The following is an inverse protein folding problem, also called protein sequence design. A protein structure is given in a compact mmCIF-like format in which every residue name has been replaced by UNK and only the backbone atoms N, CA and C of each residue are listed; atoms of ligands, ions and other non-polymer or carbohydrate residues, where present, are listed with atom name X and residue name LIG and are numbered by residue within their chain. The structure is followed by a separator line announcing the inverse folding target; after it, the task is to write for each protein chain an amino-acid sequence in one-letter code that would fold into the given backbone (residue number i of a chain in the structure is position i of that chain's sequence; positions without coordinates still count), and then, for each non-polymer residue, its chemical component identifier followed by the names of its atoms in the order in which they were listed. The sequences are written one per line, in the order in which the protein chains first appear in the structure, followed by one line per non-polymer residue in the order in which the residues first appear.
data_IF_935243948775
#
_entry.id   IF_935243948775
#
_cell.length_a   1.000
_cell.length_b   1.000
_cell.length_c   1.000
_cell.angle_alpha   90.00
_cell.angle_beta   90.00
_cell.angle_gamma   90.00
#
_symmetry.space_group_name_H-M   'P 1'
#
loop_
_entity.id
_entity.type
_entity.pdbx_description
1 polymer ?
#
# COMPACT_ATOMS: atom_id res chain seq x y z
N UNK A 1 -21.83 11.06 4.72
CA UNK A 1 -20.63 10.65 4.16
C UNK A 1 -19.60 11.67 4.86
N UNK A 2 -18.83 11.02 6.08
CA UNK A 2 -17.56 11.96 7.00
C UNK A 2 -16.76 12.33 5.88
N UNK A 3 -16.36 13.03 6.02
CA UNK A 3 -15.13 13.41 5.37
C UNK A 3 -13.70 13.17 6.16
N UNK A 4 -13.29 12.04 6.24
CA UNK A 4 -12.06 11.48 6.81
C UNK A 4 -11.22 12.59 6.40
N UNK A 5 -11.01 13.52 8.22
CA UNK A 5 -10.10 14.54 8.44
C UNK A 5 -8.48 14.55 8.20
N UNK A 6 -8.17 15.02 6.20
CA UNK A 6 -6.54 14.34 6.12
C UNK A 6 -6.01 14.68 7.08
N UNK A 7 -5.76 15.52 8.35
CA UNK A 7 -5.39 16.60 8.84
C UNK A 7 -4.02 15.26 10.02
N UNK A 8 -4.48 14.46 10.40
CA UNK A 8 -3.60 13.43 11.18
C UNK A 8 -3.09 12.21 10.64
N UNK A 9 -3.42 11.83 8.99
CA UNK A 9 -2.78 11.31 7.77
C UNK A 9 -1.44 11.72 7.90
N UNK A 10 -1.98 13.15 7.47
CA UNK A 10 -0.52 14.45 7.19
C UNK A 10 0.61 14.07 8.29
N UNK A 11 -0.43 14.28 9.26
CA UNK A 11 1.07 13.98 10.48
C UNK A 11 1.96 12.92 10.67
N UNK A 12 1.69 12.01 10.19
CA UNK A 12 2.14 10.42 10.43
C UNK A 12 2.97 10.58 9.07
N UNK A 13 2.45 11.47 7.60
CA UNK A 13 3.49 11.29 6.43
C UNK A 13 4.57 12.24 6.89
N UNK A 14 4.41 13.28 7.63
CA UNK A 14 4.96 14.03 8.35
C UNK A 14 6.18 13.40 8.97
N UNK A 15 5.63 12.66 10.06
CA UNK A 15 6.41 12.07 11.17
C UNK A 15 7.16 11.10 10.54
N UNK A 16 6.90 10.17 9.52
CA UNK A 16 7.90 9.79 8.43
C UNK A 16 8.65 10.30 7.49
N UNK A 17 8.95 11.92 7.78
CA UNK A 17 9.77 12.14 7.11
C UNK A 17 9.89 12.24 5.39
N UNK A 18 8.58 12.11 5.51
CA UNK A 18 7.54 12.28 3.62
C UNK A 18 8.24 13.75 3.02
N UNK A 19 8.56 13.81 1.79
CA UNK A 19 7.74 15.16 1.26
C UNK A 19 6.54 15.89 1.34
N UNK A 20 6.64 17.27 0.94
CA UNK A 20 5.52 17.87 1.54
C UNK A 20 4.11 17.63 0.33
N UNK A 21 4.88 17.48 -0.96
CA UNK A 21 3.88 17.09 -2.19
C UNK A 21 3.11 16.52 -2.01
N UNK A 22 3.27 14.78 -1.24
CA UNK A 22 2.43 13.80 -0.28
C UNK A 22 0.81 14.45 0.05
N UNK A 23 1.48 15.29 1.14
CA UNK A 23 0.48 16.15 1.97
C UNK A 23 -0.03 16.97 1.10
N UNK A 24 0.06 17.16 0.27
CA UNK A 24 -0.68 18.11 -1.13
C UNK A 24 -1.52 17.11 -1.89
N UNK A 25 -1.18 16.65 -2.03
CA UNK A 25 -1.87 15.47 -2.87
C UNK A 25 -3.22 14.79 -1.97
N UNK A 26 -2.77 14.27 -0.29
CA UNK A 26 -3.75 13.89 0.33
C UNK A 26 -4.36 15.15 1.15
N UNK A 27 -4.16 16.69 0.68
CA UNK A 27 -4.76 17.71 1.34
C UNK A 27 -6.26 17.79 -0.18
N UNK A 28 -6.13 17.70 -1.30
CA UNK A 28 -6.51 18.06 -2.25
C UNK A 28 -6.16 19.51 -3.00
N UNK A 29 -4.58 19.73 -2.30
CA UNK A 29 -4.32 20.77 -3.13
C UNK A 29 -3.78 20.18 -4.41
N UNK A 30 -3.08 18.81 -4.59
CA UNK A 30 -2.59 18.80 -6.05
C UNK A 30 -3.85 17.58 -6.58
N UNK A 31 -4.32 18.21 -7.46
CA UNK A 31 -5.62 17.24 -8.53
C UNK A 31 -4.96 16.00 -9.38
N UNK A 32 -5.71 14.72 -9.15
CA UNK A 32 -5.05 13.74 -9.40
C UNK A 32 -5.99 13.37 -10.93
N UNK A 33 -5.15 13.28 -11.90
CA UNK A 33 -6.19 12.73 -13.03
C UNK A 33 -6.76 11.42 -12.99
N UNK A 34 -8.17 11.47 -12.93
CA UNK A 34 -8.90 10.14 -12.77
C UNK A 34 -8.97 9.87 -11.34
N UNK A 35 -8.69 10.47 -10.05
CA UNK A 35 -8.48 9.99 -8.79
C UNK A 35 -9.44 10.51 -8.21
N UNK A 36 -10.03 9.52 -7.38
CA UNK A 36 -10.93 10.09 -6.37
C UNK A 36 -10.25 10.12 -5.06
N UNK A 37 -11.01 10.47 -4.08
CA UNK A 37 -11.10 11.19 -2.52
C UNK A 37 -11.94 10.08 -1.85
N UNK A 38 -13.13 9.56 -2.25
CA UNK A 38 -13.71 8.65 -1.43
C UNK A 38 -13.29 7.63 -1.43
N UNK A 39 -13.12 6.92 -0.01
CA UNK A 39 -12.62 5.61 0.43
C UNK A 39 -13.76 4.82 0.37
N UNK A 40 -14.12 3.69 -0.53
CA UNK A 40 -15.66 2.65 -0.64
C UNK A 40 -15.47 1.10 0.62
N UNK A 41 -13.66 1.44 0.99
CA UNK A 41 -13.93 -0.13 1.27
C UNK A 41 -13.06 0.55 2.84
N UNK A 42 -13.08 -0.73 3.73
CA UNK A 42 -12.30 -0.43 4.90
C UNK A 42 -10.57 -0.54 4.40
N UNK A 43 -9.31 -0.38 4.80
CA UNK A 43 -8.58 -1.17 4.66
C UNK A 43 -7.55 -0.96 6.02
N UNK A 44 -6.44 -1.99 5.89
CA UNK A 44 -5.38 -2.06 6.78
C UNK A 44 -4.94 -0.73 7.38
N UNK A 45 -4.29 -0.37 8.88
CA UNK A 45 -3.81 0.73 9.04
C UNK A 45 -2.44 1.05 8.56
N UNK A 46 -1.64 0.03 8.22
CA UNK A 46 -0.44 0.28 7.17
C UNK A 46 -0.82 1.13 5.97
N UNK A 47 -1.55 1.26 5.56
CA UNK A 47 -2.10 2.34 4.37
C UNK A 47 -2.37 3.50 4.61
N UNK A 48 -1.35 4.20 4.25
CA UNK A 48 -1.59 6.18 4.14
C UNK A 48 -2.77 6.53 3.06
N UNK A 49 -3.76 6.60 3.06
CA UNK A 49 -3.97 6.74 1.54
C UNK A 49 -3.98 7.93 0.90
N UNK A 50 -3.43 8.08 0.06
CA UNK A 50 -3.90 9.08 -0.56
C UNK A 50 -5.08 9.30 -2.09
N UNK A 51 -5.06 9.02 -2.34
CA UNK A 51 -6.47 8.93 -3.44
C UNK A 51 -6.69 7.27 -4.22
N UNK A 52 -8.12 7.67 -4.53
CA UNK A 52 -8.41 6.20 -4.98
C UNK A 52 -8.69 6.15 -6.55
N UNK A 53 -8.45 5.09 -7.39
CA UNK A 53 -8.87 5.07 -8.99
C UNK A 53 -9.95 4.94 -9.41
N UNK A 54 -10.22 5.06 -10.69
CA UNK A 54 -11.12 4.80 -11.54
C UNK A 54 -11.69 3.70 -11.19
N UNK A 55 -10.30 2.22 -10.99
CA UNK A 55 -10.77 0.92 -10.37
C UNK A 55 -11.37 0.55 -8.91
N UNK A 56 -11.51 1.37 -7.92
CA UNK A 56 -11.75 1.51 -6.60
C UNK A 56 -10.34 1.16 -5.86
N UNK A 57 -9.27 1.19 -6.25
CA UNK A 57 -8.13 0.44 -5.78
C UNK A 57 -7.76 2.12 -5.26
N UNK A 58 -7.03 1.57 -3.71
CA UNK A 58 -6.27 2.64 -2.67
C UNK A 58 -5.12 2.95 -3.43
N UNK A 59 -4.49 4.05 -4.06
CA UNK A 59 -3.05 4.43 -3.75
C UNK A 59 -2.42 5.14 -2.43
N UNK A 60 -1.32 4.40 -1.66
CA UNK A 60 -1.03 5.40 -1.08
C UNK A 60 0.24 5.19 -0.61
N UNK A 61 0.49 5.83 1.01
CA UNK A 61 2.32 5.06 1.88
C UNK A 61 1.74 3.90 2.16
N UNK A 62 2.47 2.85 1.97
CA UNK A 62 2.50 1.67 3.14
C UNK A 62 3.71 1.58 3.68
N UNK A 63 3.49 1.65 5.20
CA UNK A 63 4.32 1.66 6.13
C UNK A 63 4.21 1.56 7.58
N UNK A 64 5.43 0.16 7.80
CA UNK A 64 5.33 -0.76 8.73
C UNK A 64 6.08 -0.18 10.21
N UNK A 65 5.45 0.82 11.31
CA UNK A 65 5.32 1.94 12.23
C UNK A 65 6.41 0.79 13.06
N UNK A 66 6.26 0.02 13.53
CA UNK A 66 7.13 -1.12 14.20
C UNK A 66 8.35 -1.79 13.86
N UNK A 67 8.60 -1.77 12.75
CA UNK A 67 9.48 -2.24 11.60
C UNK A 67 11.18 -1.28 11.20
N UNK A 68 12.07 -2.30 10.75
CA UNK A 68 12.97 -1.01 9.91
C UNK A 68 12.71 -1.04 8.16
N UNK A 69 12.11 -1.52 7.44
CA UNK A 69 11.40 -1.84 6.52
C UNK A 69 10.99 -0.23 6.17
N UNK A 70 11.30 0.89 5.16
CA UNK A 70 11.32 1.69 4.23
C UNK A 70 9.96 1.76 3.71
N UNK A 71 9.12 2.84 3.77
CA UNK A 71 7.98 3.14 3.51
C UNK A 71 8.11 2.79 2.12
N UNK A 72 7.22 2.44 1.16
CA UNK A 72 7.06 2.14 0.04
C UNK A 72 5.17 2.58 -0.74
N UNK A 73 5.37 3.16 -1.95
CA UNK A 73 3.93 3.35 -2.59
C UNK A 73 3.27 1.98 -3.42
N UNK A 74 2.07 2.36 -2.69
CA UNK A 74 1.90 0.75 -2.96
C UNK A 74 -0.27 0.96 -4.06
N UNK A 75 -0.41 0.14 -4.41
CA UNK A 75 -2.32 0.37 -5.05
C UNK A 75 -2.38 -1.14 -3.57
N UNK A 76 -3.28 -0.91 -3.34
CA UNK A 76 -4.13 -1.22 -2.06
C UNK A 76 -5.21 -2.25 -3.02
N UNK A 77 -4.88 -3.15 -3.49
CA UNK A 77 -6.79 -3.97 -3.73
C UNK A 77 -7.87 -4.43 -2.77
N UNK A 78 -8.64 -3.58 -1.80
CA UNK A 78 -9.76 -4.24 -0.99
C UNK A 78 -10.56 -4.57 -2.00
N UNK A 79 -11.92 -4.03 -1.47
CA UNK A 79 -12.75 -4.40 -2.85
C UNK A 79 -13.26 -3.15 -3.57
N UNK A 80 -12.74 -3.85 -4.81
CA UNK A 80 -12.96 -3.32 -6.04
C UNK A 80 -13.79 -3.24 -6.72
N UNK A 81 -13.91 -2.32 -8.07
CA UNK A 81 -14.91 -3.14 -9.20
C UNK A 81 -15.30 -4.49 -9.76
N UNK A 82 -13.61 -5.19 -9.35
CA UNK A 82 -13.53 -6.66 -9.98
C UNK A 82 -13.66 -7.38 -8.55
N UNK A 83 -14.46 -6.99 -7.44
CA UNK A 83 -14.61 -7.44 -6.45
C UNK A 83 -13.49 -7.52 -5.42
N UNK A 84 -13.66 -8.67 -4.12
CA UNK A 84 -12.25 -8.66 -2.79
C UNK A 84 -11.37 -9.06 -3.42
N UNK A 85 -10.53 -8.55 -3.26
CA UNK A 85 -8.89 -8.74 -3.61
C UNK A 85 -7.54 -8.78 -2.44
N UNK A 86 -7.62 -8.25 -1.33
CA UNK A 86 -7.11 -8.06 -0.08
C UNK A 86 -5.72 -8.22 -0.65
N UNK A 87 -5.13 -7.83 -1.71
CA UNK A 87 -3.76 -7.36 -2.12
C UNK A 87 -3.32 -6.50 -1.61
N UNK A 88 -1.59 -5.94 -1.81
CA UNK A 88 -1.22 -4.52 -1.89
C UNK A 88 0.27 -5.08 -2.83
N UNK A 89 0.18 -4.31 -4.15
CA UNK A 89 1.50 -4.02 -4.88
C UNK A 89 2.25 -2.90 -4.94
N UNK A 90 3.22 -2.96 -4.35
CA UNK A 90 4.11 -1.95 -4.94
C UNK A 90 4.29 -1.32 -6.20
N UNK A 91 4.42 -0.16 -6.15
CA UNK A 91 3.96 0.60 -6.90
C UNK A 91 5.06 1.92 -7.13
N UNK A 92 5.43 2.31 -6.23
CA UNK A 92 7.29 3.15 -6.45
C UNK A 92 7.89 2.87 -4.98
N UNK A 93 9.09 2.75 -5.32
CA UNK A 93 9.84 3.21 -3.65
C UNK A 93 10.16 4.70 -3.66
N UNK A 94 9.49 5.78 -4.48
CA UNK A 94 9.91 6.90 -4.22
C UNK A 94 8.03 7.49 -4.94
N UNK A 95 7.89 8.68 -4.30
CA UNK A 95 6.70 9.06 -4.86
C UNK A 95 6.78 9.54 -5.98
N UNK A 96 7.79 9.91 -6.62
CA UNK A 96 8.08 10.44 -8.16
C UNK A 96 7.93 9.17 -9.19
N UNK A 97 8.26 7.84 -8.32
CA UNK A 97 7.83 6.57 -9.25
C UNK A 97 7.02 6.17 -9.41
N UNK A 98 5.51 6.49 -8.59
CA UNK A 98 4.03 5.91 -8.12
C UNK A 98 3.70 7.78 -8.88
N UNK A 99 3.85 8.75 -9.06
CA UNK A 99 3.48 9.60 -10.32
C UNK A 99 3.80 8.78 -11.45
N UNK A 100 5.29 8.61 -11.80
CA UNK A 100 5.36 8.15 -13.35
C UNK A 100 4.28 6.99 -13.71
N UNK A 101 4.26 6.12 -12.74
CA UNK A 101 3.15 5.15 -13.08
C UNK A 101 1.71 5.69 -13.16
N UNK A 102 1.22 6.13 -12.56
CA UNK A 102 -0.27 6.66 -12.58
C UNK A 102 -0.13 7.61 -13.97
N UNK A 103 0.54 8.86 -14.37
CA UNK A 103 0.71 9.74 -15.09
C UNK A 103 0.74 8.71 -16.54
N UNK A 104 2.02 7.57 -16.94
CA UNK A 104 1.51 6.62 -17.82
C UNK A 104 0.71 5.66 -18.11
N UNK A 105 -0.13 5.20 -17.12
CA UNK A 105 -1.48 4.99 -17.17
C UNK A 105 -2.47 6.07 -17.70
N UNK A 106 -2.82 7.31 -16.78
CA UNK A 106 -3.40 8.07 -17.57
C UNK A 106 -3.81 8.65 -18.79
N UNK A 107 -2.37 8.60 -19.49
CA UNK A 107 -1.83 8.76 -20.79
C UNK A 107 -2.27 8.03 -21.63
N UNK A 108 -1.98 6.68 -20.91
CA UNK A 108 -2.61 5.50 -21.94
C UNK A 108 -4.48 5.47 -22.23
N UNK A 109 -4.92 5.85 -21.37
CA UNK A 109 -6.00 5.85 -21.02
C UNK A 109 -7.01 6.56 -21.48
N UNK A 110 -6.49 7.75 -21.64
CA UNK A 110 -7.08 9.31 -22.63
C UNK A 110 -6.24 9.18 -23.94
N UNK A 111 -5.52 8.36 -24.30
CA UNK A 111 -5.41 8.46 -25.96
C UNK A 111 -3.93 9.66 -25.91
N UNK A 112 -3.28 10.04 -25.11
CA UNK A 112 -2.47 11.61 -24.47
C UNK A 112 -2.64 11.82 -24.13
N UNK A 113 -1.84 12.86 -23.62
CA UNK A 113 -1.56 14.00 -22.89
C UNK A 113 -2.48 15.30 -22.91
N UNK A 114 -3.61 15.59 -22.08
CA UNK A 114 -4.05 16.70 -22.06
C UNK A 114 -4.03 17.67 -20.44
N UNK A 115 -4.55 18.57 -20.46
CA UNK A 115 -4.47 19.91 -19.81
C UNK A 115 -4.58 18.93 -18.29
N UNK A 116 -5.29 18.45 -18.05
CA UNK A 116 -5.28 17.79 -16.25
C UNK A 116 -3.98 16.81 -16.06
N UNK A 117 -3.97 16.36 -17.05
CA UNK A 117 -2.43 15.65 -16.96
C UNK A 117 -1.04 16.67 -16.80
N UNK A 118 -1.45 17.45 -17.96
CA UNK A 118 -0.32 19.04 -17.76
C UNK A 118 0.12 19.19 -16.32
N UNK A 119 -1.05 19.72 -15.88
CA UNK A 119 -1.27 20.27 -14.33
C UNK A 119 -0.85 19.70 -13.49
N UNK A 120 -1.49 18.01 -13.51
CA UNK A 120 -0.91 17.03 -12.62
C UNK A 120 0.88 16.86 -12.01
N UNK A 121 1.26 16.67 -14.11
CA UNK A 121 2.44 16.79 -13.56
C UNK A 121 3.42 17.65 -13.38
N UNK A 122 3.15 18.90 -14.08
CA UNK A 122 3.65 19.94 -13.11
C UNK A 122 3.74 20.44 -11.70
N UNK A 123 2.64 20.28 -11.09
CA UNK A 123 2.43 20.24 -9.83
C UNK A 123 2.92 18.76 -8.32
N UNK A 124 3.27 17.80 -9.31
CA UNK A 124 4.69 17.14 -8.94
C UNK A 124 5.82 17.15 -9.23
N UNK A 125 6.49 18.39 -10.19
CA UNK A 125 7.43 18.34 -10.56
C UNK A 125 8.16 17.43 -11.75
N UNK A 126 7.14 17.14 -12.47
CA UNK A 126 7.73 16.14 -13.43
C UNK A 126 7.19 16.89 -14.55
N UNK A 127 8.78 16.93 -15.29
CA UNK A 127 9.11 17.85 -16.37
C UNK A 127 9.40 17.26 -17.89
N UNK A 128 9.43 15.88 -17.80
CA UNK A 128 9.94 14.98 -18.99
C UNK A 128 8.50 14.53 -19.25
N UNK A 129 6.91 14.77 -19.67
CA UNK A 129 6.04 14.60 -19.56
C UNK A 129 5.44 13.87 -21.05
N UNK A 130 6.49 14.27 -22.40
CA UNK A 130 6.43 14.19 -23.68
C UNK A 130 7.70 12.42 -23.39
N UNK A 131 8.51 12.36 -22.88
CA UNK A 131 9.00 11.04 -22.58
C UNK A 131 7.75 9.73 -22.12
N UNK A 132 7.51 10.12 -21.48
CA UNK A 132 6.34 9.21 -20.98
C UNK A 132 5.29 8.85 -21.69
N UNK A 133 4.83 9.74 -22.49
CA UNK A 133 3.54 9.56 -23.93
C UNK A 133 4.38 8.75 -24.80
N UNK A 134 6.08 9.14 -24.78
CA UNK A 134 6.36 8.65 -25.94
C UNK A 134 6.79 7.15 -25.59
N UNK A 135 6.96 6.42 -24.59
CA UNK A 135 7.29 5.35 -23.57
C UNK A 135 6.02 4.26 -23.63
N UNK A 136 4.80 5.07 -23.62
CA UNK A 136 3.36 4.82 -24.06
C UNK A 136 2.92 4.67 -25.15
N UNK A 137 3.78 5.15 -25.82
CA UNK A 137 3.17 4.58 -27.59
C UNK A 137 4.15 3.38 -27.94
N UNK A 138 5.34 3.37 -27.26
CA UNK A 138 6.20 2.43 -27.73
C UNK A 138 6.24 0.98 -27.45
N UNK A 139 5.71 1.02 -26.13
CA UNK A 139 5.72 -0.53 -25.31
C UNK A 139 4.39 -0.80 -25.11
N UNK A 140 3.62 0.10 -24.78
CA UNK A 140 2.11 0.15 -24.52
C UNK A 140 1.92 -0.35 -22.89
N UNK A 141 3.19 -0.90 -22.44
CA UNK A 141 3.09 -1.31 -21.23
C UNK A 141 4.23 -0.65 -19.83
N UNK A 142 3.65 -0.33 -18.61
CA UNK A 142 4.13 0.36 -17.91
C UNK A 142 5.62 0.37 -17.25
N UNK A 143 5.46 -1.20 -17.59
CA UNK A 143 7.04 -1.89 -17.25
C UNK A 143 8.35 -0.94 -18.03
N UNK A 144 7.67 -0.51 -19.24
CA UNK A 144 8.81 0.54 -19.96
C UNK A 144 9.82 1.70 -18.57
N UNK A 145 8.95 1.89 -17.43
CA UNK A 145 9.58 2.91 -16.82
C UNK A 145 10.71 2.46 -16.25
N UNK A 146 10.65 1.24 -16.11
CA UNK A 146 12.10 0.59 -16.11
C UNK A 146 13.41 1.25 -16.45
N UNK A 147 13.32 2.08 -17.61
CA UNK A 147 14.53 2.55 -18.47
C UNK A 147 14.35 3.36 -17.92
N UNK A 148 13.86 4.91 -17.09
CA UNK A 148 13.40 5.98 -17.43
C UNK A 148 14.68 6.00 -16.09
N UNK A 149 14.94 7.27 -15.94
CA UNK A 149 16.17 8.07 -14.64
C UNK A 149 15.75 7.60 -13.39
N UNK A 150 14.39 7.84 -13.51
CA UNK A 150 13.69 7.88 -11.66
C UNK A 150 13.45 6.26 -11.58
N UNK A 151 13.72 5.55 -11.74
CA UNK A 151 13.97 4.40 -11.60
C UNK A 151 15.10 3.38 -11.70
N UNK A 152 16.14 3.94 -11.68
CA UNK A 152 17.16 3.45 -12.02
C UNK A 152 17.96 2.73 -10.55
N UNK A 153 18.19 1.49 -10.37
CA UNK A 153 18.73 0.95 -9.15
C UNK A 153 17.45 1.09 -7.87
N UNK A 154 16.37 1.43 -8.10
CA UNK A 154 15.41 1.06 -7.74
C UNK A 154 13.97 0.93 -7.86
N UNK A 155 14.10 0.18 -8.28
CA UNK A 155 12.87 -0.45 -9.14
C UNK A 155 11.61 -1.17 -8.45
N UNK A 156 10.61 -0.51 -8.58
CA UNK A 156 9.70 -1.64 -7.96
C UNK A 156 9.14 -2.73 -8.08
N UNK A 157 8.76 -3.66 -7.23
CA UNK A 157 8.93 -4.66 -7.15
C UNK A 157 7.43 -5.56 -8.67
N UNK A 158 6.32 -4.43 -8.68
CA UNK A 158 5.60 -4.49 -9.53
C UNK A 158 6.15 -4.89 -11.15
N UNK A 159 7.13 -4.13 -10.82
CA UNK A 159 8.02 -4.51 -12.55
C UNK A 159 8.29 -5.41 -12.83
N UNK A 160 8.76 -6.16 -11.27
CA UNK A 160 9.06 -7.64 -12.27
C UNK A 160 8.17 -8.66 -12.20
N UNK A 161 8.58 -10.04 -13.14
CA UNK A 161 7.61 -11.06 -13.47
C UNK A 161 8.06 -11.63 -12.44
N UNK A 162 6.82 -12.15 -12.05
CA UNK A 162 6.29 -12.78 -10.73
C UNK A 162 8.26 -14.31 -10.46
N UNK A 163 8.28 -15.09 -11.20
CA UNK A 163 9.19 -15.93 -11.85
C UNK A 163 10.79 -15.09 -12.31
N UNK A 164 10.86 -13.60 -11.95
CA UNK A 164 12.25 -13.64 -12.11
C UNK A 164 11.94 -11.82 -11.39
N UNK A 165 12.31 -12.27 -10.22
CA UNK A 165 12.60 -11.14 -9.44
C UNK A 165 14.08 -10.91 -8.97
N UNK A 166 15.15 -11.48 -10.00
CA UNK A 166 16.63 -11.10 -9.80
C UNK A 166 16.91 -9.83 -9.80
N UNK A 167 17.39 -8.63 -8.92
CA UNK A 167 17.74 -7.83 -8.97
C UNK A 167 16.92 -6.43 -8.44
N UNK A 168 16.08 -7.22 -7.69
CA UNK A 168 15.10 -6.53 -6.63
C UNK A 168 15.68 -6.46 -5.64
N UNK A 169 15.64 -4.81 -4.91
CA UNK A 169 16.69 -4.64 -3.79
C UNK A 169 15.84 -3.64 -3.08
N UNK A 170 14.26 -3.56 -2.90
CA UNK A 170 13.45 -3.33 -1.29
C UNK A 170 13.00 -4.07 -1.19
N UNK A 171 12.47 -3.31 0.20
CA UNK A 171 11.70 -4.17 1.11
C UNK A 171 10.50 -4.52 1.24
N UNK A 172 9.69 -4.93 0.20
CA UNK A 172 8.81 -5.16 -0.41
C UNK A 172 8.53 -6.97 -0.90
N UNK A 173 7.94 -7.74 -0.26
CA UNK A 173 8.59 -9.40 0.13
C UNK A 173 8.53 -9.95 -1.74
N UNK A 174 9.53 -10.24 -1.85
CA UNK A 174 9.98 -10.78 -3.28
C UNK A 174 9.82 -12.50 -2.85
N UNK A 175 9.44 -12.72 -3.75
CA UNK A 175 9.55 -14.60 -4.10
C UNK A 175 10.90 -14.83 -3.10
N UNK A 176 12.04 -14.76 -3.01
CA UNK A 176 13.67 -15.03 -2.51
C UNK A 176 13.17 -14.52 -0.60
N UNK A 177 12.96 -13.26 -1.20
CA UNK A 177 12.96 -12.98 1.01
C UNK A 177 11.80 -14.11 1.43
N UNK A 178 10.12 -14.30 0.60
CA UNK A 178 9.62 -15.30 1.27
C UNK A 178 10.47 -16.49 1.70
N UNK A 179 11.15 -16.76 0.63
CA UNK A 179 12.08 -18.40 0.61
C UNK A 179 12.89 -18.16 1.58
N UNK A 180 13.42 -16.88 2.43
CA UNK A 180 14.94 -16.62 3.36
C UNK A 180 13.97 -17.26 4.90
N UNK A 181 14.32 -17.62 5.78
CA UNK A 181 14.04 -18.25 6.84
C UNK A 181 13.92 -17.04 7.96
N UNK A 182 12.88 -16.95 8.43
CA UNK A 182 12.63 -15.66 9.54
C UNK A 182 12.45 -14.17 8.45
N UNK A 183 12.41 -14.46 7.76
CA UNK A 183 12.08 -12.71 6.80
C UNK A 183 10.72 -12.67 6.84
N UNK A 184 9.75 -13.67 6.68
CA UNK A 184 8.27 -13.39 7.17
C UNK A 184 7.77 -12.63 8.56
N UNK A 185 8.60 -13.01 9.21
CA UNK A 185 7.99 -11.84 10.31
C UNK A 185 7.91 -10.45 10.51
N UNK A 186 8.44 -10.11 9.70
CA UNK A 186 8.45 -8.61 9.08
C UNK A 186 7.43 -8.28 7.76
N UNK A 187 6.39 -9.02 7.70
CA UNK A 187 5.41 -9.24 6.43
C UNK A 187 3.90 -9.00 7.05
N UNK A 188 3.20 -8.45 6.24
CA UNK A 188 1.97 -9.00 6.86
C UNK A 188 1.13 -9.66 5.47
N UNK A 189 0.18 -10.68 5.62
CA UNK A 189 -0.87 -11.21 4.65
C UNK A 189 -1.15 -10.50 3.21
N UNK A 190 -1.46 -9.06 3.27
CA UNK A 190 -1.74 -8.56 1.92
C UNK A 190 -0.97 -8.16 1.33
N UNK A 191 0.36 -8.40 1.67
CA UNK A 191 1.32 -8.45 0.47
C UNK A 191 2.00 -9.57 0.28
N UNK A 192 1.43 -10.50 0.58
CA UNK A 192 2.52 -11.96 -0.01
C UNK A 192 1.15 -12.59 -0.98
N UNK A 193 1.21 -12.39 -2.17
CA UNK A 193 0.85 -12.95 -3.23
C UNK A 193 1.41 -13.06 -4.76
N UNK A 194 0.88 -14.05 -5.92
CA UNK A 194 1.40 -14.31 -7.02
C UNK A 194 1.39 -13.48 -7.62
N UNK A 195 0.31 -11.88 -7.49
CA UNK A 195 -0.40 -11.30 -8.53
C UNK A 195 -1.19 -11.85 -8.55
N UNK A 196 -1.80 -11.62 -10.53
CA UNK A 196 -3.02 -12.10 -11.28
C UNK A 196 -2.92 -13.48 -12.09
N UNK A 197 -3.63 -14.16 -12.39
CA UNK A 197 -4.11 -14.85 -13.39
C UNK A 197 -5.28 -14.47 -13.75
N UNK A 198 -5.23 -14.69 -14.87
CA UNK A 198 -6.62 -14.49 -15.64
C UNK A 198 -7.51 -13.51 -15.12
N UNK A 199 -7.03 -12.19 -14.32
CA UNK A 199 -7.36 -11.36 -13.96
C UNK A 199 -8.24 -11.52 -12.76
N UNK A 200 -7.67 -12.47 -11.73
CA UNK A 200 -8.24 -13.08 -10.74
C UNK A 200 -7.00 -12.97 -9.93
N UNK A 201 -6.77 -12.95 -8.30
CA UNK A 201 -6.32 -12.90 -7.44
C UNK A 201 -4.88 -14.31 -7.16
N UNK A 202 -3.94 -14.48 -7.95
CA UNK A 202 -3.24 -15.90 -7.67
C UNK A 202 -2.69 -16.10 -5.74
N UNK A 203 -3.34 -16.06 -5.18
CA UNK A 203 -2.54 -16.09 -3.76
C UNK A 203 -1.74 -17.98 -3.21
N UNK A 204 -1.55 -18.45 -4.67
CA UNK A 204 -0.57 -19.60 -4.52
C UNK A 204 0.97 -19.70 -3.63
N UNK A 205 1.49 -18.26 -3.62
CA UNK A 205 2.86 -18.08 -2.43
C UNK A 205 2.12 -17.94 -1.03
N UNK A 206 1.01 -17.20 -0.80
CA UNK A 206 -0.11 -16.82 0.20
C UNK A 206 -0.15 -18.36 0.91
N UNK A 207 -0.63 -19.12 -0.09
CA UNK A 207 -1.45 -20.96 0.68
C UNK A 207 -0.17 -21.36 1.12
N UNK A 208 0.82 -21.31 0.14
CA UNK A 208 2.32 -22.27 0.78
C UNK A 208 3.24 -21.62 1.72
N UNK A 209 2.97 -20.10 2.04
CA UNK A 209 3.45 -19.51 3.22
C UNK A 209 2.62 -19.91 3.91
N UNK A 210 1.26 -20.12 4.00
CA UNK A 210 0.47 -20.50 5.33
C UNK A 210 0.76 -21.90 5.56
N UNK A 211 0.65 -22.92 4.72
CA UNK A 211 1.50 -24.19 5.07
C UNK A 211 3.04 -24.65 5.91
N UNK A 212 3.66 -23.70 5.41
CA UNK A 212 4.65 -24.07 6.28
C UNK A 212 4.32 -23.32 7.74
N UNK A 213 5.00 -24.55 8.74
CA UNK A 213 5.24 -24.43 10.36
C UNK A 213 5.40 -23.51 10.40
N UNK A 214 6.97 -23.06 9.91
CA UNK A 214 7.55 -22.24 10.34
C UNK A 214 7.05 -20.70 10.05
N UNK A 215 6.35 -20.59 9.11
CA UNK A 215 5.64 -19.22 9.23
C UNK A 215 5.04 -18.07 10.54
N UNK A 216 5.38 -17.46 10.67
CA UNK A 216 4.30 -16.24 11.20
C UNK A 216 3.04 -16.88 11.61
N UNK A 217 2.61 -16.91 13.25
CA UNK A 217 0.95 -17.45 13.23
C UNK A 217 -0.16 -16.88 12.46
N UNK A 218 0.31 -15.01 12.53
CA UNK A 218 -0.72 -14.80 11.55
C UNK A 218 -1.27 -14.88 10.05
N UNK A 219 -0.07 -15.46 9.18
CA UNK A 219 -0.43 -15.96 8.37
C UNK A 219 -1.18 -17.34 7.96
N UNK A 220 -1.34 -17.94 9.52
CA UNK A 220 -1.80 -19.29 9.40
C UNK A 220 -3.23 -19.59 10.10
N UNK A 221 -3.10 -18.52 11.23
CA UNK A 221 -4.39 -18.44 12.25
C UNK A 221 -5.96 -18.37 11.62
N UNK A 222 -6.44 -18.88 11.67
CA UNK A 222 -8.31 -18.46 11.83
C UNK A 222 -8.68 -17.20 13.12
N UNK A 223 -8.39 -16.82 13.53
CA UNK A 223 -8.56 -15.77 14.79
C UNK A 223 -7.57 -14.84 14.91
N UNK A 224 -7.72 -13.59 14.12
CA UNK A 224 -6.48 -13.06 13.98
C UNK A 224 -6.38 -11.75 15.73
N UNK A 225 -7.55 -11.53 15.74
CA UNK A 225 -7.82 -10.68 17.37
C UNK A 225 -7.32 -12.08 18.78
N UNK A 226 -7.04 -13.18 18.84
CA UNK A 226 -6.86 -13.98 20.15
C UNK A 226 -5.11 -13.93 19.79
N UNK A 227 -4.59 -14.05 18.82
CA UNK A 227 -3.22 -13.85 18.37
C UNK A 227 -2.50 -12.74 18.77
N UNK A 228 -3.29 -11.78 18.49
CA UNK A 228 -3.24 -10.53 19.02
C UNK A 228 -2.70 -10.59 19.97
N UNK A 229 -3.55 -10.18 20.76
CA UNK A 229 -3.81 -10.26 22.37
C UNK A 229 -2.07 -10.67 23.18
N UNK A 230 -1.97 -12.44 22.34
CA UNK A 230 -0.98 -13.21 22.76
C UNK A 230 0.28 -12.09 22.34
N UNK A 231 0.39 -11.49 21.36
CA UNK A 231 1.83 -11.03 20.68
C UNK A 231 1.79 -9.56 21.79
N UNK A 232 0.76 -8.78 21.82
CA UNK A 232 0.72 -7.90 22.45
C UNK A 232 1.42 -8.02 24.07
N UNK A 233 0.92 -9.38 24.81
CA UNK A 233 0.90 -9.49 25.84
C UNK A 233 2.41 -9.72 26.12
N UNK A 234 2.88 -10.50 25.04
CA UNK A 234 4.72 -10.56 25.12
C UNK A 234 5.38 -9.29 24.60
N UNK A 235 4.56 -8.01 24.73
CA UNK A 235 5.37 -6.94 23.66
C UNK A 235 6.12 -6.94 22.81
N UNK A 236 5.26 -7.88 21.65
CA UNK A 236 5.74 -8.05 20.30
C UNK A 236 4.67 -7.06 19.63
N UNK A 237 5.45 -5.84 19.51
CA UNK A 237 4.52 -4.92 18.70
C UNK A 237 4.95 -5.10 17.60
N UNK A 238 6.12 -5.48 16.70
CA UNK A 238 5.89 -5.49 15.27
C UNK A 238 4.68 -6.57 15.03
N UNK A 239 5.41 -7.66 15.52
CA UNK A 239 4.34 -8.86 15.23
C UNK A 239 2.89 -8.62 15.56
N UNK A 240 2.60 -8.53 16.88
CA UNK A 240 0.94 -7.36 16.97
C UNK A 240 0.75 -6.63 16.06
N UNK A 241 1.45 -5.68 15.00
CA UNK A 241 1.00 -4.75 13.96
C UNK A 241 0.91 -5.48 12.24
N UNK A 242 2.25 -6.60 12.23
CA UNK A 242 1.76 -7.78 11.05
C UNK A 242 0.50 -8.57 11.40
N UNK A 243 0.27 -8.89 12.82
CA UNK A 243 -0.94 -9.58 12.56
C UNK A 243 -2.60 -8.93 12.56
N UNK A 244 -2.18 -7.17 13.14
CA UNK A 244 -3.10 -6.39 12.66
C UNK A 244 -3.24 -6.04 11.74
N UNK A 245 -2.93 -6.13 10.58
CA UNK A 245 -2.60 -5.58 8.78
C UNK A 245 -2.26 -6.45 8.11
N UNK A 246 -3.12 -8.38 8.63
CA UNK A 246 -3.57 -9.06 7.67
C UNK A 246 -4.88 -9.28 7.89
N UNK A 247 -5.66 -10.11 7.14
CA UNK A 247 -6.74 -9.55 6.63
C UNK A 247 -7.67 -10.65 8.08
N UNK A 248 -8.86 -10.58 7.93
CA UNK A 248 -10.04 -11.21 9.08
C UNK A 248 -10.35 -10.79 10.01
N UNK A 249 -9.96 -9.69 10.33
CA UNK A 249 -10.96 -8.45 11.16
C UNK A 249 -11.91 -8.17 10.50
N UNK A 250 -12.90 -8.22 11.91
CA UNK A 250 -13.98 -7.35 11.87
C UNK A 250 -13.87 -5.92 12.28
N UNK A 251 -14.01 -5.08 12.14
CA UNK A 251 -13.43 -3.71 11.74
C UNK A 251 -13.45 -3.07 13.35
N UNK A 252 -14.68 -3.44 14.37
CA UNK A 252 -14.61 -2.90 15.47
C UNK A 252 -13.83 -3.76 16.32
N UNK A 253 -13.51 -5.05 15.98
CA UNK A 253 -12.19 -5.29 16.96
C UNK A 253 -10.77 -4.99 16.37
N UNK A 254 -10.40 -4.84 14.94
CA UNK A 254 -9.15 -4.16 14.60
C UNK A 254 -9.15 -2.54 15.13
N UNK A 255 -10.13 -1.89 15.30
CA UNK A 255 -10.77 -0.58 15.89
C UNK A 255 -10.24 -0.63 17.61
N UNK A 256 -10.18 -1.57 17.95
CA UNK A 256 -9.71 -1.91 19.52
C UNK A 256 -8.56 -2.41 19.35
N UNK A 257 -8.25 -3.20 18.46
CA UNK A 257 -6.59 -4.19 18.67
C UNK A 257 -5.81 -3.02 18.17
N UNK A 258 -6.44 -1.69 17.26
CA UNK A 258 -5.25 -0.93 16.76
C UNK A 258 -4.94 0.19 18.16
N UNK A 259 -5.74 0.83 19.19
CA UNK A 259 -6.32 1.38 19.74
C UNK A 259 -5.04 0.72 21.27
N UNK A 260 -5.82 -0.45 21.52
CA UNK A 260 -4.23 -1.17 22.22
C UNK A 260 -3.16 -1.31 22.03
N UNK A 261 -2.93 -1.29 21.05
CA UNK A 261 -1.55 -0.83 20.28
C UNK A 261 -0.80 0.21 20.48
N UNK A 262 -1.67 1.49 20.55
CA UNK A 262 -1.21 2.95 20.44
C UNK A 262 -0.82 3.12 21.80
N UNK A 263 -1.77 2.72 22.48
CA UNK A 263 -1.68 2.76 24.37
C UNK A 263 -0.21 1.98 24.75
N UNK A 264 0.30 0.88 24.25
CA UNK A 264 1.18 0.06 24.60
C UNK A 264 2.57 0.89 23.73
N UNK A 265 2.08 1.08 22.52
CA UNK A 265 3.65 1.63 22.21
C UNK A 265 4.28 3.03 22.70
N UNK A 266 2.84 3.96 23.34
CA UNK A 266 3.13 4.93 23.85
C UNK A 266 3.77 6.09 23.17
N UNK A 267 3.40 6.34 21.59
CA UNK A 267 4.22 6.86 20.29
C UNK A 267 2.87 7.89 20.03
N UNK A 268 3.19 9.40 20.17
CA UNK A 268 2.35 10.66 19.99
C UNK A 268 1.97 10.44 18.33
N UNK A 269 2.82 9.79 17.52
CA UNK A 269 2.40 10.16 16.10
C UNK A 269 1.58 8.83 15.76
N UNK A 270 2.13 7.27 16.29
CA UNK A 270 1.34 6.60 15.63
C UNK A 270 0.03 6.52 16.88
N UNK A 271 -0.04 7.44 17.91
CA UNK A 271 -1.61 7.44 18.35
C UNK A 271 -2.56 8.28 17.57
N UNK A 272 -1.89 9.11 16.79
CA UNK A 272 -2.35 10.13 16.21
C UNK A 272 -3.36 9.26 14.76
N UNK A 273 -2.07 8.74 14.30
CA UNK A 273 -2.62 7.67 13.41
C UNK A 273 -3.68 6.77 13.73
N UNK A 274 -3.82 5.99 14.77
CA UNK A 274 -4.69 5.42 14.98
C UNK A 274 -6.01 5.90 15.74
N UNK A 275 -5.76 6.80 15.94
CA UNK A 275 -7.46 7.81 16.67
C UNK A 275 -8.04 7.70 15.22
N UNK A 276 -7.18 8.44 13.97
CA UNK A 276 -7.88 8.56 12.54
C UNK A 276 -8.28 7.69 12.36
N UNK A 277 -7.59 6.54 11.90
CA UNK A 277 -8.23 5.12 11.30
C UNK A 277 -9.29 4.82 12.16
N UNK A 278 -9.37 5.16 13.56
CA UNK A 278 -10.75 4.57 14.36
C UNK A 278 -11.52 5.17 14.02
N UNK A 279 -11.61 6.20 13.50
CA UNK A 279 -12.45 7.48 13.23
C UNK A 279 -12.96 7.63 11.65
N UNK A 280 -12.57 6.67 10.87
CA UNK A 280 -13.15 6.33 9.62
C UNK A 280 -14.22 6.13 9.91
N UNK A 281 -15.46 6.12 8.89
CA UNK A 281 -17.24 6.15 9.12
C UNK A 281 -17.32 5.00 7.94
N UNK A 282 -16.85 3.68 8.25
CA UNK A 282 -17.20 2.57 8.01
C UNK A 282 -18.01 2.04 9.27
N UNK A 283 -18.46 0.80 8.92
CA UNK A 283 -19.47 -0.24 9.75
C UNK A 283 -18.60 -0.70 10.76
N UNK A 284 -19.03 -1.07 11.71
CA UNK A 284 -18.36 -2.19 12.77
C UNK A 284 -18.12 -3.68 11.92
N UNK A 285 -19.35 -3.70 11.65
CA UNK A 285 -19.25 -5.11 11.06
C UNK A 285 -19.02 -5.65 9.53
N UNK A 286 -18.20 -4.75 9.32
CA UNK A 286 -17.32 -4.85 7.92
C UNK A 286 -15.94 -5.49 8.02
N UNK A 287 -15.22 -6.37 7.20
CA UNK A 287 -14.29 -7.22 7.33
C UNK A 287 -12.40 -5.97 6.12
N UNK A 288 -11.38 -6.38 7.01
CA UNK A 288 -10.58 -5.98 6.43
C UNK A 288 -9.87 -7.45 5.84
#
# INVERSE_FOLDING_TARGET
MAKATPEAYINAVRHLGQEKRIEQTMLGKIQVPDGERLLRSPFPPVLLPMWVTGAGTIQGLWSHWFSERSPTFVEFYGITTYGKRNMAFERGRTFKQAIYEHLFNSITNRDGIDDEIRTFAAACGIDDLDEVDQMSLDGGDVTMLKSHPEFLGKVPLSFFDYDNQAGYTGDFPSIEIVKSKGALKHYCVHEIHSGFKSLQPDFTLRDAVAQDAQSPEWFRTPSQKKLFGKLLDANDLEGAWMCLNSPRWALGDARQAITDLADRANDIAFSALATTWVNLPFSDDEVI
#
